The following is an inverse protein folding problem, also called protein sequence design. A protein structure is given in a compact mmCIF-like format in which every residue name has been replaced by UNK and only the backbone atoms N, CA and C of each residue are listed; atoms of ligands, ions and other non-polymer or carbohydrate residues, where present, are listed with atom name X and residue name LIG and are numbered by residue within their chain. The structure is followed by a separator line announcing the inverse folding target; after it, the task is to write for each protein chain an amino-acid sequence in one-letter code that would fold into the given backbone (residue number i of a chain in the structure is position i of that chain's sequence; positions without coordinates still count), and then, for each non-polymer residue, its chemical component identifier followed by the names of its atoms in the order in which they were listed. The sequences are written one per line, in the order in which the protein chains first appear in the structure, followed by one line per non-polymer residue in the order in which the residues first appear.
data_IF_514318147664
#
_entry.id   IF_514318147664
#
_cell.length_a   1.000
_cell.length_b   1.000
_cell.length_c   1.000
_cell.angle_alpha   90.00
_cell.angle_beta   90.00
_cell.angle_gamma   90.00
#
_symmetry.space_group_name_H-M   'P 1'
#
loop_
_entity.id
_entity.type
_entity.pdbx_description
1 polymer ?
#
# COMPACT_ATOMS: atom_id res chain seq x y z
N UNK A 1 20.78 -11.15 17.02
CA UNK A 1 19.81 -10.29 17.38
C UNK A 1 19.14 -11.25 18.93
N UNK A 2 18.71 -10.49 20.09
CA UNK A 2 18.23 -11.37 20.80
C UNK A 2 16.72 -12.06 20.85
N UNK A 3 16.36 -12.49 21.29
CA UNK A 3 15.03 -13.29 20.74
C UNK A 3 13.63 -12.63 21.46
N UNK A 4 14.04 -11.76 22.40
CA UNK A 4 13.18 -10.48 22.59
C UNK A 4 12.79 -9.59 21.69
N UNK A 5 14.09 -8.89 21.37
CA UNK A 5 13.93 -7.68 20.26
C UNK A 5 13.07 -8.28 19.15
N UNK A 6 13.72 -9.49 18.64
CA UNK A 6 12.94 -10.26 17.25
C UNK A 6 11.33 -10.23 17.76
N UNK A 7 11.16 -10.58 18.61
CA UNK A 7 9.75 -11.12 18.63
C UNK A 7 8.81 -9.70 18.87
N UNK A 8 9.27 -8.45 19.60
CA UNK A 8 8.81 -7.32 19.48
C UNK A 8 8.84 -7.02 18.20
N UNK A 9 9.93 -6.69 17.12
CA UNK A 9 9.81 -6.41 16.28
C UNK A 9 8.71 -7.16 14.72
N UNK A 10 8.57 -8.02 14.96
CA UNK A 10 7.55 -8.98 14.54
C UNK A 10 5.92 -8.88 14.77
N UNK A 11 5.64 -8.77 16.20
CA UNK A 11 4.51 -8.03 16.86
C UNK A 11 3.81 -6.43 16.12
N UNK A 12 5.23 -6.17 16.14
CA UNK A 12 4.98 -4.56 15.64
C UNK A 12 4.75 -4.64 14.11
N UNK A 13 5.35 -5.23 13.74
CA UNK A 13 5.25 -5.48 11.98
C UNK A 13 3.88 -6.26 11.61
N UNK A 14 3.33 -6.83 12.72
CA UNK A 14 1.59 -7.30 12.52
C UNK A 14 0.87 -6.37 13.16
N UNK A 15 1.34 -5.33 13.70
CA UNK A 15 0.14 -3.81 13.76
C UNK A 15 0.21 -3.22 13.41
N UNK A 16 1.20 -2.92 12.38
CA UNK A 16 1.23 -2.03 11.51
C UNK A 16 0.77 -2.59 10.50
N UNK A 17 0.34 -3.84 9.97
CA UNK A 17 -0.17 -4.81 8.67
C UNK A 17 -1.52 -4.43 9.18
N UNK A 18 -2.45 -4.48 10.09
CA UNK A 18 -3.73 -3.88 10.83
C UNK A 18 -3.90 -2.24 10.73
N UNK A 19 -2.76 -1.77 10.90
CA UNK A 19 -2.65 -0.50 10.18
C UNK A 19 -3.38 0.17 9.13
N UNK A 20 -2.04 -0.38 8.07
CA UNK A 20 -1.94 -0.73 6.91
C UNK A 20 -3.44 -0.70 6.52
N UNK A 21 -4.04 -1.95 6.41
CA UNK A 21 -5.82 -2.21 6.09
C UNK A 21 -6.57 -0.86 6.46
N UNK A 22 -6.33 -0.22 7.73
CA UNK A 22 -7.20 0.80 8.14
C UNK A 22 -7.06 1.32 7.23
N UNK A 23 -5.94 2.48 6.86
CA UNK A 23 -5.50 3.64 6.04
C UNK A 23 -5.43 3.45 4.47
N UNK A 24 -5.46 2.02 3.94
CA UNK A 24 -5.49 1.81 2.92
C UNK A 24 -7.13 1.67 2.91
N UNK A 25 -7.62 1.41 3.16
CA UNK A 25 -9.21 1.30 2.83
C UNK A 25 -10.20 2.39 2.98
N UNK A 26 -9.74 3.44 4.30
CA UNK A 26 -9.99 4.69 4.42
C UNK A 26 -9.51 5.81 2.90
N UNK A 27 -9.02 5.75 2.43
CA UNK A 27 -8.30 6.09 1.24
C UNK A 27 -9.44 6.40 0.21
N UNK A 28 -10.47 4.90 0.22
CA UNK A 28 -11.29 5.41 -0.74
C UNK A 28 -12.21 6.31 -0.37
N UNK A 29 -12.47 6.43 1.05
CA UNK A 29 -13.73 7.66 0.83
C UNK A 29 -13.77 8.91 1.00
N UNK A 30 -12.41 9.61 0.53
CA UNK A 30 -12.72 10.90 0.02
C UNK A 30 -12.50 10.73 -1.73
N UNK A 31 -12.16 9.53 -2.09
CA UNK A 31 -11.98 9.35 -3.87
C UNK A 31 -13.53 8.80 -4.27
N UNK A 32 -14.47 8.33 -3.20
CA UNK A 32 -15.39 7.57 -3.67
C UNK A 32 -16.80 9.09 -3.30
N UNK A 33 -16.31 10.17 -2.56
CA UNK A 33 -17.53 11.37 -2.42
C UNK A 33 -16.85 12.04 -3.71
N UNK A 34 -16.24 11.74 -5.02
CA UNK A 34 -15.67 12.38 -5.98
C UNK A 34 -16.56 11.87 -7.20
N UNK A 35 -17.81 12.33 -7.67
CA UNK A 35 -18.42 11.78 -9.15
C UNK A 35 -18.02 12.19 -9.80
N UNK A 36 -17.14 12.18 -10.58
CA UNK A 36 -16.50 13.23 -11.97
C UNK A 36 -16.91 12.37 -13.08
N UNK A 37 -17.22 12.74 -14.30
CA UNK A 37 -17.58 12.49 -15.60
C UNK A 37 -15.71 12.61 -15.97
N UNK A 38 -14.62 12.29 -15.05
CA UNK A 38 -13.39 12.75 -15.63
C UNK A 38 -12.51 11.62 -15.97
N UNK A 39 -12.17 11.07 -16.66
CA UNK A 39 -11.28 10.11 -17.17
C UNK A 39 -11.10 9.16 -16.05
N UNK A 40 -10.70 8.01 -15.61
CA UNK A 40 -10.04 7.12 -14.31
C UNK A 40 -8.79 7.51 -14.68
N UNK A 41 -7.81 7.88 -15.87
CA UNK A 41 -6.34 8.12 -15.87
C UNK A 41 -6.09 10.01 -15.16
N UNK A 42 -6.80 10.72 -15.67
CA UNK A 42 -7.11 11.76 -14.99
C UNK A 42 -7.08 11.81 -12.97
N UNK A 43 -7.82 11.06 -13.20
CA UNK A 43 -8.63 10.81 -11.50
C UNK A 43 -7.29 10.32 -10.83
N UNK A 44 -6.54 9.29 -11.43
CA UNK A 44 -5.26 8.23 -11.47
C UNK A 44 -3.93 8.85 -10.91
N UNK A 45 -4.18 10.28 -12.20
CA UNK A 45 -2.46 11.60 -12.12
C UNK A 45 -2.95 12.40 -10.80
N UNK A 46 -4.03 12.55 -10.58
CA UNK A 46 -4.18 13.00 -9.61
C UNK A 46 -3.85 12.98 -7.91
N UNK A 47 -4.42 11.51 -8.05
CA UNK A 47 -4.62 10.71 -6.52
C UNK A 47 -2.42 10.90 -6.50
N UNK A 48 -2.02 10.18 -7.79
CA UNK A 48 -0.49 10.22 -7.49
C UNK A 48 0.23 11.26 -7.32
N UNK A 49 -0.30 12.49 -7.54
CA UNK A 49 0.13 14.08 -7.23
C UNK A 49 0.08 14.05 -5.77
N UNK A 50 -0.96 13.94 -5.12
CA UNK A 50 -1.16 13.57 -4.03
C UNK A 50 -0.30 12.87 -2.95
N UNK A 51 0.01 11.45 -3.35
CA UNK A 51 0.63 10.58 -3.16
C UNK A 51 1.96 10.86 -2.81
N UNK A 52 2.63 12.21 -4.64
CA UNK A 52 3.72 12.31 -4.61
C UNK A 52 3.93 13.22 -3.60
N UNK A 53 3.15 14.21 -2.82
CA UNK A 53 2.86 14.79 -1.53
C UNK A 53 3.33 14.84 -0.59
N UNK A 54 2.81 13.48 -0.43
CA UNK A 54 2.92 12.80 1.06
C UNK A 54 3.70 12.29 0.83
N UNK A 55 4.46 11.64 0.11
CA UNK A 55 5.77 10.38 0.11
C UNK A 55 6.80 12.18 0.67
N UNK A 56 6.98 12.89 -0.39
CA UNK A 56 8.20 13.70 0.67
C UNK A 56 8.15 14.30 1.48
N UNK A 57 6.53 15.05 2.17
CA UNK A 57 6.59 15.85 3.00
C UNK A 57 6.32 14.84 4.49
N UNK A 58 6.17 13.27 4.28
CA UNK A 58 5.74 12.46 5.63
C UNK A 58 7.37 12.24 5.82
N UNK A 59 8.17 11.69 5.53
CA UNK A 59 9.73 11.58 5.73
C UNK A 59 10.18 12.50 6.02
N UNK A 60 10.42 13.86 5.49
CA UNK A 60 10.89 15.05 5.85
C UNK A 60 10.25 15.23 7.46
N UNK A 61 9.04 15.39 7.58
CA UNK A 61 8.61 15.66 8.91
C UNK A 61 8.75 14.75 10.22
N UNK A 62 8.85 13.16 9.63
CA UNK A 62 9.18 12.30 10.72
C UNK A 62 10.70 12.42 10.75
N UNK A 63 11.75 12.79 9.79
CA UNK A 63 12.93 11.96 9.97
C UNK A 63 13.93 13.05 9.53
N UNK A 64 13.48 13.76 8.71
CA UNK A 64 14.31 14.79 7.88
C UNK A 64 14.93 14.11 6.49
N UNK A 65 14.80 15.06 5.33
CA UNK A 65 15.22 14.95 4.57
C UNK A 65 17.02 14.76 4.35
N UNK A 66 17.50 15.17 5.13
CA UNK A 66 19.33 14.73 5.43
C UNK A 66 18.96 12.85 5.40
N UNK A 67 18.00 12.79 6.20
CA UNK A 67 18.25 11.44 6.62
C UNK A 67 18.11 10.34 5.12
N UNK A 68 17.21 10.67 4.77
CA UNK A 68 16.54 10.26 3.30
C UNK A 68 18.43 10.22 2.63
N UNK A 69 18.70 11.53 2.22
CA UNK A 69 19.85 12.00 1.76
C UNK A 69 21.20 10.82 2.46
N UNK A 70 21.12 10.54 3.67
CA UNK A 70 22.23 9.91 4.36
C UNK A 70 22.14 8.29 3.84
N UNK A 71 20.94 7.75 3.29
CA UNK A 71 20.41 6.62 3.49
C UNK A 71 21.03 6.33 1.85
N UNK A 72 20.65 7.44 0.91
CA UNK A 72 20.98 7.12 -0.41
C UNK A 72 22.49 7.39 -0.69
N UNK A 73 23.34 7.67 0.23
CA UNK A 73 24.97 7.88 0.20
C UNK A 73 24.98 6.17 0.35
N UNK A 74 24.46 6.09 1.30
CA UNK A 74 24.62 4.06 1.73
C UNK A 74 24.36 3.16 0.34
N UNK A 75 23.49 3.60 -0.01
CA UNK A 75 22.86 2.11 -0.91
C UNK A 75 22.30 3.09 -1.97
N UNK A 76 23.12 3.77 -2.87
CA UNK A 76 22.53 4.95 -4.10
C UNK A 76 21.81 3.85 -5.48
N UNK A 77 22.10 2.65 -5.56
CA UNK A 77 21.59 1.53 -6.63
C UNK A 77 20.66 0.80 -6.31
N UNK A 78 19.70 1.63 -5.21
CA UNK A 78 18.74 0.90 -4.64
C UNK A 78 17.50 1.78 -4.67
N UNK A 79 17.93 3.19 -5.50
CA UNK A 79 16.71 4.33 -6.38
C UNK A 79 16.42 3.43 -7.52
N UNK A 80 17.25 2.53 -8.00
CA UNK A 80 17.01 2.21 -9.66
C UNK A 80 15.68 1.43 -9.16
N UNK A 81 15.75 0.31 -8.41
CA UNK A 81 14.54 -0.94 -7.97
C UNK A 81 13.48 -0.22 -6.99
N UNK A 82 13.90 1.22 -6.42
CA UNK A 82 12.39 2.15 -5.96
C UNK A 82 11.70 2.78 -7.14
N UNK A 83 12.64 2.86 -8.12
CA UNK A 83 11.74 3.88 -9.17
C UNK A 83 11.34 3.16 -10.26
N UNK A 84 11.72 1.53 -10.25
CA UNK A 84 11.25 0.48 -11.48
C UNK A 84 9.93 -0.24 -10.60
N UNK A 85 10.21 -0.45 -9.36
CA UNK A 85 8.93 -0.89 -8.50
C UNK A 85 7.65 0.11 -8.82
N UNK A 86 8.21 1.58 -8.05
CA UNK A 86 6.50 2.53 -8.76
C UNK A 86 5.93 2.61 -9.99
N UNK A 87 7.26 2.44 -11.60
CA UNK A 87 6.46 1.89 -12.66
C UNK A 87 5.62 0.92 -12.54
N UNK A 88 6.17 -0.29 -12.15
CA UNK A 88 4.96 -1.73 -12.18
C UNK A 88 4.07 -1.03 -11.37
N UNK A 89 3.74 -0.68 -10.23
CA UNK A 89 2.52 -0.05 -9.45
C UNK A 89 1.82 0.74 -10.61
N UNK A 90 2.10 1.74 -11.35
CA UNK A 90 1.37 2.68 -11.91
C UNK A 90 0.67 2.13 -13.31
N UNK A 91 1.81 0.85 -13.69
CA UNK A 91 1.48 0.41 -14.66
C UNK A 91 -0.33 -0.63 -14.43
N UNK A 92 0.42 -1.29 -13.34
CA UNK A 92 -0.21 -2.15 -13.23
C UNK A 92 -1.90 -1.52 -12.26
N UNK A 93 -2.32 -0.74 -11.99
CA UNK A 93 -3.47 0.30 -11.56
C UNK A 93 -3.92 0.72 -12.77
N UNK A 94 -2.92 0.90 -13.90
CA UNK A 94 -4.13 1.00 -14.96
C UNK A 94 -4.23 0.26 -16.03
N UNK A 95 -3.93 -1.06 -15.45
CA UNK A 95 -4.54 -2.28 -16.14
C UNK A 95 -5.59 -2.42 -15.39
N UNK A 96 -5.74 -2.20 -13.85
CA UNK A 96 -7.06 -2.72 -13.15
C UNK A 96 -7.92 -2.00 -13.72
N UNK A 97 -8.01 -0.93 -14.47
CA UNK A 97 -9.19 0.37 -14.69
C UNK A 97 -9.09 -0.27 -16.09
N UNK A 98 -8.60 -0.69 -17.30
CA UNK A 98 -9.40 -1.34 -18.29
C UNK A 98 -9.76 -3.18 -17.55
N UNK A 99 -9.39 -3.75 -16.73
CA UNK A 99 -9.74 -4.78 -16.61
C UNK A 99 -11.13 -4.79 -16.03
N UNK A 100 -11.56 -3.70 -15.09
CA UNK A 100 -13.10 -3.60 -14.83
C UNK A 100 -13.58 -3.12 -15.36
N UNK A 101 -13.25 -2.05 -16.46
CA UNK A 101 -13.94 -1.86 -17.59
C UNK A 101 -14.77 -2.87 -18.62
N UNK A 102 -13.72 -3.69 -18.90
CA UNK A 102 -13.70 -4.88 -19.89
C UNK A 102 -14.20 -6.57 -19.43
N UNK A 103 -14.10 -6.51 -18.05
CA UNK A 103 -14.69 -7.87 -17.42
C UNK A 103 -15.38 -7.82 -16.27
N UNK A 104 -15.97 -6.44 -15.78
CA UNK A 104 -16.70 -6.05 -14.51
C UNK A 104 -15.58 -6.14 -12.97
N UNK A 105 -15.98 -6.02 -12.04
CA UNK A 105 -15.56 -5.79 -10.91
C UNK A 105 -15.20 -7.52 -10.67
N UNK A 106 -16.13 -8.46 -10.92
CA UNK A 106 -16.68 -9.82 -10.29
C UNK A 106 -15.53 -10.60 -11.10
N UNK A 107 -15.00 -10.43 -12.37
CA UNK A 107 -13.95 -11.18 -12.93
C UNK A 107 -12.80 -10.53 -12.25
N UNK A 108 -12.68 -9.49 -12.62
CA UNK A 108 -11.24 -8.37 -12.36
C UNK A 108 -10.55 -9.15 -10.90
N UNK A 109 -11.65 -8.28 -10.18
CA UNK A 109 -10.94 -8.51 -8.21
C UNK A 109 -10.24 -9.94 -7.97
N UNK A 110 -11.46 -11.06 -8.51
CA UNK A 110 -10.58 -12.01 -7.77
C UNK A 110 -9.01 -12.60 -8.32
N UNK A 111 -9.21 -12.08 -9.94
CA UNK A 111 -7.82 -12.22 -10.36
C UNK A 111 -6.70 -11.17 -10.02
N UNK A 112 -6.63 -10.03 -10.14
CA UNK A 112 -5.58 -9.67 -9.69
C UNK A 112 -5.25 -9.60 -7.90
N UNK A 113 -6.11 -10.65 -7.62
CA UNK A 113 -5.58 -10.55 -5.97
C UNK A 113 -4.70 -11.86 -6.11
N UNK A 114 -4.25 -12.72 -7.36
CA UNK A 114 -2.66 -13.33 -7.57
C UNK A 114 -1.67 -12.38 -7.15
N UNK A 115 -2.18 -11.32 -6.92
CA UNK A 115 -0.96 -10.80 -6.42
C UNK A 115 -0.01 -11.40 -5.13
N UNK A 116 -1.31 -11.67 -4.27
CA UNK A 116 -1.15 -12.32 -3.14
C UNK A 116 -0.22 -13.63 -3.19
N UNK A 117 -0.81 -14.12 -3.82
CA UNK A 117 -0.11 -15.85 -4.18
C UNK A 117 1.25 -15.21 -4.40
N UNK A 118 1.63 -14.49 -5.60
CA UNK A 118 3.18 -13.98 -5.84
C UNK A 118 3.76 -13.35 -5.15
N UNK A 119 3.58 -13.07 -4.08
CA UNK A 119 4.16 -12.09 -3.42
C UNK A 119 4.60 -13.46 -2.43
N UNK A 120 4.01 -14.47 -1.71
CA UNK A 120 4.16 -15.47 -1.29
C UNK A 120 4.97 -16.66 -2.23
N UNK A 121 5.04 -16.92 -3.49
CA UNK A 121 5.94 -17.52 -4.25
C UNK A 121 7.10 -16.91 -4.39
N UNK A 122 7.33 -15.30 -4.32
CA UNK A 122 8.65 -15.04 -4.82
C UNK A 122 9.27 -15.24 -3.46
N UNK A 123 8.87 -14.88 -2.47
CA UNK A 123 8.94 -14.72 -0.66
C UNK A 123 9.44 -16.53 -0.43
N UNK A 124 8.59 -17.09 -0.97
CA UNK A 124 9.64 -18.52 -1.01
C UNK A 124 10.62 -18.74 -2.20
N UNK A 125 10.50 -18.38 -2.98
CA UNK A 125 11.88 -19.34 -4.23
C UNK A 125 13.05 -18.00 -3.96
N UNK A 126 12.73 -17.12 -4.03
CA UNK A 126 14.02 -15.66 -3.82
C UNK A 126 14.31 -15.47 -2.16
N UNK A 127 13.62 -15.45 -1.14
CA UNK A 127 13.90 -15.00 0.08
C UNK A 127 13.87 -16.17 0.79
N UNK A 128 13.99 -17.32 0.20
CA UNK A 128 13.77 -18.51 1.35
C UNK A 128 12.89 -18.04 2.22
N UNK A 129 11.45 -17.89 2.41
CA UNK A 129 10.72 -17.22 3.46
C UNK A 129 9.90 -19.23 3.38
N UNK A 130 9.22 -19.65 4.51
CA UNK A 130 8.62 -20.47 4.46
C UNK A 130 9.14 -21.56 3.98
N UNK A 131 10.13 -22.41 3.96
CA UNK A 131 10.81 -23.06 3.24
C UNK A 131 11.46 -24.61 4.25
N UNK A 132 11.13 -24.16 5.39
CA UNK A 132 11.43 -24.75 6.99
C UNK A 132 9.95 -24.92 7.32
N UNK A 133 8.60 -24.41 7.11
CA UNK A 133 7.44 -24.04 7.74
C UNK A 133 7.18 -25.74 7.54
N UNK A 134 6.57 -26.31 9.07
CA UNK A 134 6.19 -27.33 9.15
C UNK A 134 4.91 -27.92 8.55
N UNK A 135 4.34 -28.65 7.87
CA UNK A 135 3.23 -28.98 7.38
C UNK A 135 1.89 -28.16 7.85
N UNK A 136 1.70 -28.08 9.24
CA UNK A 136 0.31 -27.32 9.95
C UNK A 136 0.43 -25.71 9.40
N UNK A 137 1.83 -25.00 9.03
CA UNK A 137 2.57 -24.07 8.53
C UNK A 137 1.81 -23.25 6.89
N UNK A 138 1.95 -24.77 6.35
CA UNK A 138 1.93 -25.04 4.46
C UNK A 138 0.64 -24.91 4.40
N UNK A 139 -0.79 -25.60 5.80
CA UNK A 139 -1.95 -25.94 5.47
C UNK A 139 -2.02 -24.32 5.60
N UNK A 140 -2.00 -23.51 6.58
CA UNK A 140 -2.17 -22.50 6.94
C UNK A 140 -1.71 -21.34 6.19
N UNK A 141 -0.49 -20.88 5.20
CA UNK A 141 -0.85 -20.61 4.28
C UNK A 141 -1.54 -20.74 2.65
N UNK A 142 -1.88 -21.91 2.77
CA UNK A 142 -2.84 -22.84 1.76
C UNK A 142 -3.91 -22.60 1.90
N UNK A 143 -4.20 -22.88 2.98
CA UNK A 143 -5.66 -22.46 3.20
C UNK A 143 -6.15 -21.03 3.71
N UNK A 144 -5.22 -20.06 3.97
CA UNK A 144 -5.26 -18.90 3.93
C UNK A 144 -5.44 -18.09 2.52
N UNK A 145 -4.89 -18.29 1.48
CA UNK A 145 -4.73 -17.96 0.15
C UNK A 145 -5.89 -18.61 -0.60
N UNK A 146 -6.56 -20.00 0.06
CA UNK A 146 -7.86 -20.44 -0.88
C UNK A 146 -8.67 -19.56 0.08
N UNK A 147 -8.91 -19.33 1.65
CA UNK A 147 -9.99 -18.53 1.95
C UNK A 147 -10.03 -17.24 1.37
N UNK A 148 -8.76 -16.48 0.74
CA UNK A 148 -8.73 -15.06 0.30
C UNK A 148 -9.43 -14.71 -1.27
N UNK A 149 -8.86 -16.14 -1.96
CA UNK A 149 -9.49 -16.03 -3.03
C UNK A 149 -11.10 -16.28 -2.99
N UNK A 150 -11.65 -17.25 -1.98
CA UNK A 150 -12.77 -17.63 -1.89
C UNK A 150 -14.03 -16.14 -1.16
N UNK A 151 -13.28 -15.62 -0.40
CA UNK A 151 -13.78 -14.42 -0.56
C UNK A 151 -14.10 -13.04 -1.13
N UNK A 152 -12.79 -12.99 -1.83
CA UNK A 152 -12.57 -12.24 -3.42
C UNK A 152 -13.82 -12.52 -4.17
N UNK A 153 -13.64 -13.94 -4.48
CA UNK A 153 -14.97 -14.36 -5.41
C UNK A 153 -16.50 -14.12 -4.92
N UNK A 154 -16.66 -14.09 -3.76
CA UNK A 154 -18.24 -14.20 -3.30
C UNK A 154 -18.51 -12.51 -2.97
N UNK A 155 -17.48 -11.58 -2.75
CA UNK A 155 -17.36 -9.91 -2.59
C UNK A 155 -17.57 -9.87 -4.47
N UNK A 156 -16.82 -10.37 -5.43
CA UNK A 156 -17.10 -10.26 -6.70
C UNK A 156 -18.76 -10.20 -7.40
N UNK A 157 -18.90 -11.55 -7.05
CA UNK A 157 -20.88 -12.36 -7.48
C UNK A 157 -21.47 -11.23 -6.59
N UNK A 158 -21.62 -10.28 -5.89
CA UNK A 158 -22.18 -9.82 -5.09
C UNK A 158 -21.91 -8.23 -5.79
N UNK A 159 -20.51 -7.99 -6.40
CA UNK A 159 -20.54 -6.91 -6.72
C UNK A 159 -21.14 -6.61 -8.72
N UNK A 160 -21.82 -8.03 -9.45
CA UNK A 160 -21.78 -7.60 -10.35
C UNK A 160 -22.57 -7.29 -11.25
N UNK A 161 -21.80 -6.44 -11.97
CA UNK A 161 -22.87 -5.37 -13.10
C UNK A 161 -22.43 -6.09 -14.48
N UNK A 162 -23.24 -5.94 -15.37
CA UNK A 162 -23.09 -6.76 -16.95
C UNK A 162 -21.97 -5.86 -17.59
N UNK A 163 -21.48 -7.40 -17.68
CA UNK A 163 -20.11 -7.27 -18.93
C UNK A 163 -20.58 -6.61 -20.29
N UNK A 164 -19.67 -5.53 -20.82
CA UNK A 164 -19.81 -5.17 -22.20
C UNK A 164 -19.43 -6.69 -23.13
N UNK A 165 -20.39 -6.99 -23.74
CA UNK A 165 -19.80 -8.27 -24.77
C UNK A 165 -18.79 -7.56 -25.58
N UNK A 166 -17.89 -9.28 -25.91
CA UNK A 166 -16.80 -8.61 -26.62
C UNK A 166 -15.52 -8.23 -26.24
N UNK A 167 -14.92 -7.81 -24.96
CA UNK A 167 -13.65 -7.84 -24.45
C UNK A 167 -12.85 -8.26 -23.36
N UNK A 168 -13.63 -9.43 -22.93
CA UNK A 168 -13.64 -9.94 -21.97
C UNK A 168 -12.42 -10.74 -21.92
N UNK A 169 -11.64 -11.27 -22.91
CA UNK A 169 -9.93 -11.72 -22.85
C UNK A 169 -9.16 -10.85 -21.99
N UNK A 170 -8.97 -9.42 -22.91
CA UNK A 170 -8.09 -8.23 -22.98
C UNK A 170 -8.30 -7.94 -21.50
N UNK A 171 -9.34 -7.88 -20.72
CA UNK A 171 -10.06 -7.87 -19.72
C UNK A 171 -9.21 -8.44 -18.23
N UNK A 172 -9.44 -10.32 -18.78
CA UNK A 172 -8.82 -10.63 -18.29
C UNK A 172 -7.27 -11.08 -17.88
N UNK A 173 -6.80 -10.69 -19.19
CA UNK A 173 -5.04 -10.59 -19.69
C UNK A 173 -5.03 -9.15 -18.44
N UNK A 174 -5.37 -8.07 -18.11
CA UNK A 174 -5.47 -6.84 -17.78
C UNK A 174 -5.31 -6.85 -16.57
N UNK A 175 -6.48 -7.89 -16.01
CA UNK A 175 -6.31 -7.74 -14.13
C UNK A 175 -5.40 -9.21 -13.70
N UNK A 176 -4.87 -9.84 -14.89
CA UNK A 176 -3.41 -11.04 -14.44
C UNK A 176 -2.49 -10.66 -14.64
N UNK A 177 -2.52 -9.45 -15.47
CA UNK A 177 -1.25 -8.52 -15.81
C UNK A 177 -1.23 -7.68 -14.38
N UNK A 178 -1.90 -6.68 -13.77
CA UNK A 178 -1.92 -6.30 -12.66
C UNK A 178 -1.71 -6.98 -11.30
N UNK A 179 -2.01 -7.93 -11.27
CA UNK A 179 -1.84 -8.67 -10.58
C UNK A 179 -0.16 -9.27 -10.37
N UNK A 180 0.42 -9.83 -11.46
CA UNK A 180 1.60 -10.08 -11.51
C UNK A 180 2.72 -8.87 -11.73
N UNK A 181 2.50 -7.84 -12.13
CA UNK A 181 2.84 -6.47 -11.61
C UNK A 181 3.07 -5.94 -10.52
N UNK A 182 2.34 -6.26 -9.69
CA UNK A 182 1.83 -6.15 -8.54
C UNK A 182 2.78 -6.83 -7.57
N UNK A 183 2.39 -8.49 -7.85
CA UNK A 183 3.19 -9.64 -6.84
C UNK A 183 4.78 -9.32 -7.31
N UNK A 184 5.30 -9.05 -8.50
CA UNK A 184 6.24 -8.96 -8.93
C UNK A 184 7.52 -7.76 -8.12
N UNK A 185 6.64 -6.51 -8.14
CA UNK A 185 7.43 -5.37 -7.30
C UNK A 185 7.71 -5.79 -6.32
N UNK A 186 7.25 -6.85 -5.32
CA UNK A 186 7.63 -7.09 -4.33
C UNK A 186 9.35 -7.54 -3.83
N UNK A 187 9.53 -7.67 -4.78
CA UNK A 187 11.02 -8.60 -5.21
C UNK A 187 11.79 -7.07 -4.90
N UNK A 188 11.29 -6.10 -5.84
CA UNK A 188 12.37 -4.49 -5.17
C UNK A 188 12.58 -4.24 -3.73
N UNK A 189 11.13 -4.61 -3.21
CA UNK A 189 11.17 -4.05 -1.68
C UNK A 189 11.62 -5.15 -1.01
N UNK A 190 11.83 -6.39 -1.19
CA UNK A 190 12.42 -6.94 -0.40
C UNK A 190 13.83 -7.11 -0.68
N UNK A 191 14.53 -6.85 -1.72
CA UNK A 191 15.74 -6.60 -1.84
C UNK A 191 16.32 -5.13 -1.22
N UNK A 192 15.61 -4.22 -1.34
CA UNK A 192 15.84 -2.57 -0.72
C UNK A 192 16.05 -3.44 0.94
N UNK A 193 15.15 -4.07 1.59
CA UNK A 193 14.80 -4.04 2.97
C UNK A 193 15.83 -4.81 3.34
N UNK A 194 16.18 -5.92 3.08
CA UNK A 194 17.57 -6.84 3.22
C UNK A 194 18.62 -6.54 2.46
N UNK A 195 18.74 -5.01 2.20
CA UNK A 195 20.14 -4.43 2.12
C UNK A 195 20.04 -3.31 3.13
N UNK A 196 19.23 -3.38 4.08
CA UNK A 196 19.18 -2.02 5.05
C UNK A 196 18.77 -0.84 5.45
N UNK A 197 17.86 -0.73 3.64
CA UNK A 197 17.39 0.52 3.27
C UNK A 197 15.92 0.72 3.82
N UNK A 198 15.64 2.21 4.70
CA UNK A 198 14.89 2.39 5.60
C UNK A 198 13.31 2.67 4.71
N UNK A 199 12.32 2.33 4.74
CA UNK A 199 10.94 2.18 4.18
C UNK A 199 10.70 3.65 3.33
N UNK A 200 10.68 4.76 4.66
CA UNK A 200 11.01 6.12 4.00
C UNK A 200 11.75 6.54 3.06
N UNK A 201 12.96 6.26 3.00
CA UNK A 201 13.69 6.48 1.86
C UNK A 201 13.26 5.69 0.50
N UNK A 202 12.73 4.28 0.48
CA UNK A 202 12.34 3.27 -0.52
C UNK A 202 11.10 3.88 -0.98
N UNK A 203 10.24 4.41 -0.35
CA UNK A 203 8.49 5.18 -0.89
C UNK A 203 9.16 6.51 -1.25
N UNK A 204 9.84 7.08 -1.01
CA UNK A 204 10.28 8.37 -1.06
C UNK A 204 10.85 8.56 -2.61
N UNK A 205 11.55 7.39 -3.00
CA UNK A 205 11.76 6.95 -4.63
C UNK A 205 11.10 6.39 -5.49
N UNK A 206 10.36 5.68 -5.26
CA UNK A 206 9.28 4.60 -5.54
C UNK A 206 8.08 6.12 -5.99
N UNK A 207 7.56 6.98 -5.16
CA UNK A 207 6.71 7.85 -6.02
C UNK A 207 7.47 8.86 -7.36
N UNK A 208 8.42 8.71 -7.67
CA UNK A 208 9.07 8.94 -8.85
C UNK A 208 8.85 8.46 -9.92
N UNK A 209 8.94 7.00 -9.63
CA UNK A 209 9.03 5.75 -11.12
C UNK A 209 7.25 6.24 -11.30
N UNK A 210 5.97 5.92 -10.58
CA UNK A 210 4.82 6.34 -10.40
C UNK A 210 4.78 7.54 -11.06
N UNK A 211 4.85 8.79 -10.65
CA UNK A 211 4.53 10.06 -10.99
C UNK A 211 4.78 10.21 -12.21
N UNK A 212 6.33 9.58 -12.87
CA UNK A 212 6.65 10.24 -14.05
C UNK A 212 5.76 9.01 -15.15
N UNK A 213 5.64 7.66 -14.90
CA UNK A 213 4.69 6.54 -15.78
C UNK A 213 3.44 7.18 -15.88
N UNK A 214 2.64 7.91 -14.92
CA UNK A 214 1.73 7.91 -14.43
C UNK A 214 1.22 9.40 -15.34
N UNK A 215 2.25 10.31 -15.64
CA UNK A 215 2.33 11.15 -16.19
C UNK A 215 2.08 11.06 -17.86
N UNK A 216 3.19 9.98 -17.85
CA UNK A 216 3.63 9.67 -19.46
C UNK A 216 2.67 8.42 -19.73
N UNK A 217 1.60 8.15 -19.10
CA UNK A 217 0.72 7.03 -20.23
C UNK A 217 -1.03 8.58 -19.85
N UNK A 218 -1.04 9.25 -18.97
CA UNK A 218 -1.89 10.36 -19.29
C UNK A 218 -1.78 11.25 -20.73
N UNK A 219 -0.78 11.33 -20.49
CA UNK A 219 0.03 12.27 -21.77
C UNK A 219 -0.73 11.42 -22.75
N UNK A 220 0.29 10.00 -23.39
CA UNK A 220 0.13 9.34 -24.04
C UNK A 220 -1.49 9.10 -24.40
N UNK A 221 -2.32 9.14 -23.61
CA UNK A 221 -3.87 8.66 -24.06
C UNK A 221 -4.75 9.70 -24.13
N UNK A 222 -4.35 10.82 -23.40
CA UNK A 222 -5.18 11.70 -23.40
C UNK A 222 -4.74 12.95 -24.06
N UNK A 223 -3.70 13.13 -24.48
CA UNK A 223 -3.12 14.39 -24.93
C UNK A 223 -3.07 15.47 -24.08
N UNK A 224 -1.80 16.60 -24.32
CA UNK A 224 -1.81 17.61 -22.65
C UNK A 224 -3.00 18.52 -23.01
N UNK A 225 -3.50 18.83 -23.98
CA UNK A 225 -4.34 19.98 -24.47
C UNK A 225 -5.76 19.10 -23.44
N UNK A 226 -6.23 17.96 -23.84
CA UNK A 226 -7.69 17.71 -22.87
C UNK A 226 -7.18 17.48 -21.72
N UNK A 227 -6.15 16.78 -21.20
CA UNK A 227 -5.70 16.69 -19.78
C UNK A 227 -5.72 17.90 -19.01
N UNK A 228 -5.18 19.23 -19.52
CA UNK A 228 -5.61 20.06 -18.81
C UNK A 228 -6.83 20.82 -18.54
N UNK A 229 -7.63 20.74 -19.87
CA UNK A 229 -9.00 20.98 -19.30
C UNK A 229 -9.86 20.50 -18.35
N UNK A 230 -9.33 18.74 -18.09
CA UNK A 230 -10.09 18.06 -17.42
C UNK A 230 -9.69 18.43 -16.12
N UNK A 231 -8.00 18.90 -15.53
CA UNK A 231 -7.58 19.39 -14.39
C UNK A 231 -8.54 20.65 -14.02
N UNK A 232 -8.22 21.24 -15.06
CA UNK A 232 -8.65 22.93 -14.29
C UNK A 232 -10.04 22.64 -14.23
N UNK A 233 -10.94 21.69 -15.06
CA UNK A 233 -12.27 21.72 -14.85
C UNK A 233 -12.41 20.88 -13.37
N UNK A 234 -11.69 20.13 -12.96
CA UNK A 234 -11.72 19.20 -11.95
C UNK A 234 -11.12 19.85 -10.97
N UNK A 235 -10.82 21.28 -10.32
CA UNK A 235 -10.53 22.23 -9.35
C UNK A 235 -11.49 21.94 -8.17
N UNK A 236 -12.33 21.90 -7.94
CA UNK A 236 -13.75 21.83 -7.08
C UNK A 236 -13.24 20.41 -6.16
N UNK A 237 -12.19 19.43 -7.25
CA UNK A 237 -12.50 17.75 -6.28
C UNK A 237 -11.17 17.25 -6.11
N UNK A 238 -9.82 18.27 -6.78
CA UNK A 238 -8.63 17.89 -6.84
C UNK A 238 -8.52 17.56 -5.55
N UNK A 239 -9.13 18.39 -4.86
CA UNK A 239 -8.52 18.32 -3.01
C UNK A 239 -8.58 16.56 -3.13
N UNK A 240 -9.88 16.51 -2.59
CA UNK A 240 -10.45 15.08 -2.61
C UNK A 240 -9.63 13.91 -2.89
N UNK A 241 -9.34 14.05 -4.36
CA UNK A 241 -8.90 13.28 -4.96
C UNK A 241 -7.01 13.12 -4.37
N UNK A 242 -6.71 14.03 -4.01
CA UNK A 242 -5.49 14.66 -3.55
C UNK A 242 -5.23 13.83 -2.27
N UNK A 243 -6.27 14.20 -1.51
CA UNK A 243 -6.54 13.50 -0.06
C UNK A 243 -6.66 11.68 -0.04
N UNK A 244 -7.25 11.97 -1.04
CA UNK A 244 -7.12 9.52 -0.87
C UNK A 244 -6.28 9.75 -1.42
N UNK A 245 -5.18 9.78 -2.12
CA UNK A 245 -3.72 9.19 -2.10
C UNK A 245 -2.74 10.43 -1.09
N UNK A 246 -2.68 11.22 -0.27
CA UNK A 246 -2.29 11.08 1.07
C UNK A 246 -2.85 10.07 2.08
N UNK A 247 -3.82 9.62 2.10
CA UNK A 247 -4.33 9.02 3.14
C UNK A 247 -3.78 7.57 2.60
N UNK A 248 -4.07 6.98 1.36
CA UNK A 248 -2.93 5.98 0.86
C UNK A 248 -2.12 6.15 1.54
N UNK A 249 -0.79 6.94 1.64
CA UNK A 249 0.56 6.41 1.55
C UNK A 249 0.28 6.37 3.48
N UNK A 250 -0.17 7.03 4.03
CA UNK A 250 -0.62 6.40 5.05
C UNK A 250 -0.37 4.70 4.92
N UNK A 251 -1.28 4.50 4.97
CA UNK A 251 -1.72 2.97 4.92
C UNK A 251 -0.31 2.10 3.80
N UNK A 252 0.20 2.55 2.94
CA UNK A 252 1.39 2.08 2.11
C UNK A 252 2.94 2.15 3.32
N UNK A 253 2.99 3.40 4.10
CA UNK A 253 4.31 3.29 5.15
C UNK A 253 4.22 2.39 6.22
N UNK A 254 2.74 2.06 6.61
CA UNK A 254 2.55 1.12 7.56
C UNK A 254 2.85 -0.50 7.04
N UNK A 255 2.27 -1.04 5.80
CA UNK A 255 2.36 -1.90 4.81
C UNK A 255 3.82 -1.96 4.23
N UNK A 256 4.50 -0.99 4.62
CA UNK A 256 6.28 -1.36 4.18
C UNK A 256 6.53 -1.83 5.28
N UNK A 257 6.56 -1.20 6.29
CA UNK A 257 7.23 -1.13 7.96
C UNK A 257 6.50 -3.17 7.95
N UNK A 258 5.46 -3.40 7.90
CA UNK A 258 4.65 -4.63 8.26
C UNK A 258 5.44 -5.78 7.14
N UNK A 259 6.08 -5.47 6.14
CA UNK A 259 6.99 -6.23 5.02
C UNK A 259 8.24 -6.04 5.51
N UNK A 260 8.81 -5.23 5.88
CA UNK A 260 10.42 -4.87 6.70
C UNK A 260 10.65 -5.77 7.64
N UNK A 261 9.70 -6.16 8.62
CA UNK A 261 9.65 -6.66 10.39
C UNK A 261 9.08 -7.98 9.97
N UNK A 262 8.00 -8.15 9.59
CA UNK A 262 7.32 -9.32 9.25
C UNK A 262 7.66 -10.70 7.73
N UNK A 263 8.01 -9.78 6.71
CA UNK A 263 8.34 -10.65 5.41
C UNK A 263 7.07 -10.13 5.00
N UNK A 264 7.59 -9.88 3.36
CA UNK A 264 6.22 -10.08 2.42
C UNK A 264 5.48 -10.98 2.19
N UNK A 265 5.58 -12.24 2.44
CA UNK A 265 4.30 -13.60 2.67
C UNK A 265 3.31 -13.22 3.34
N UNK A 266 3.83 -12.43 4.42
CA UNK A 266 2.64 -12.45 5.83
C UNK A 266 2.23 -10.29 5.67
N UNK A 267 2.96 -9.84 6.06
CA UNK A 267 3.32 -7.92 5.81
C UNK A 267 2.07 -7.66 4.99
N UNK A 268 2.33 -8.11 3.23
CA UNK A 268 1.51 -7.83 2.49
C UNK A 268 -0.21 -8.32 2.95
N UNK A 269 -0.50 -9.63 2.77
CA UNK A 269 -1.29 -10.23 2.91
C UNK A 269 -2.04 -9.32 4.30
N UNK A 270 -1.64 -8.98 5.15
CA UNK A 270 -1.92 -8.14 6.60
C UNK A 270 -2.97 -7.14 5.87
N UNK A 271 -2.55 -6.09 5.06
CA UNK A 271 -2.67 -4.69 4.09
C UNK A 271 -4.08 -5.39 3.96
N UNK A 272 -4.19 -6.41 3.30
CA UNK A 272 -5.63 -6.66 3.10
C UNK A 272 -6.70 -6.98 3.79
N UNK A 273 -6.92 -6.39 4.96
CA UNK A 273 -7.90 -6.21 5.97
C UNK A 273 -8.64 -4.74 5.35
N UNK A 274 -7.49 -4.36 4.76
CA UNK A 274 -8.28 -2.80 4.04
C UNK A 274 -9.85 -2.84 3.52
N UNK A 275 -10.46 -4.18 3.17
CA UNK A 275 -11.64 -4.42 2.66
C UNK A 275 -12.54 -4.55 3.76
N UNK A 276 -12.02 -4.65 4.73
CA UNK A 276 -13.18 -4.90 6.10
C UNK A 276 -13.38 -3.14 6.22
N UNK A 277 -12.49 -2.47 6.27
CA UNK A 277 -12.32 -0.95 6.64
C UNK A 277 -13.06 -0.15 5.10
N UNK A 278 -12.91 -0.35 3.98
CA UNK A 278 -13.81 0.03 3.05
C UNK A 278 -15.56 -0.42 3.17
N UNK A 279 -15.23 -1.59 3.49
CA UNK A 279 -16.86 -1.96 3.88
C UNK A 279 -17.63 -0.99 4.92
N UNK A 280 -16.62 -0.55 5.95
CA UNK A 280 -17.40 0.05 7.25
C UNK A 280 -17.97 1.34 6.63
N UNK A 281 -16.96 1.69 5.68
CA UNK A 281 -17.49 3.36 5.17
C UNK A 281 -18.03 2.92 3.89
N UNK A 282 -18.50 2.24 3.51
CA UNK A 282 -19.22 1.94 2.74
C UNK A 282 -20.40 1.24 2.85
N UNK A 283 -20.89 0.55 4.01
CA UNK A 283 -22.64 0.58 4.77
C UNK A 283 -22.64 1.52 5.75
N UNK A 284 -21.63 2.01 6.48
CA UNK A 284 -21.77 2.60 7.39
C UNK A 284 -22.33 4.45 7.08
N UNK A 285 -21.19 4.69 6.69
CA UNK A 285 -21.09 6.16 6.30
C UNK A 285 -21.81 6.62 5.27
N UNK A 286 -21.67 5.84 3.50
CA UNK A 286 -22.01 5.51 2.58
C UNK A 286 -23.36 5.28 2.05
N UNK A 287 -23.93 4.29 3.16
CA UNK A 287 -25.48 3.12 2.71
C UNK A 287 -25.39 2.80 1.94
N UNK A 288 -24.06 2.11 1.18
CA UNK A 288 -24.05 1.76 -0.64
C UNK A 288 -24.92 0.69 -0.50
N UNK A 289 -25.72 -0.13 0.91
CA UNK A 289 -26.36 -1.32 0.37
C UNK A 289 -27.76 -1.26 1.09
N UNK A 290 -27.91 0.27 1.21
CA UNK A 290 -29.64 0.57 1.68
C UNK A 290 -30.39 -0.29 0.79
N UNK A 291 -31.96 -0.84 0.95
CA UNK A 291 -32.57 -1.47 -0.29
C UNK A 291 -31.72 -2.82 -0.65
N UNK A 292 -30.75 -3.06 -0.60
CA UNK A 292 -30.27 -4.52 -1.15
C UNK A 292 -31.09 -5.56 -0.33
N UNK A 293 -30.94 -7.11 -0.89
CA UNK A 293 -31.38 -8.11 -0.46
C UNK A 293 -30.51 -8.73 0.46
N UNK A 294 -31.02 -9.05 1.27
CA UNK A 294 -30.48 -10.00 2.85
C UNK A 294 -29.29 -10.67 2.09
N UNK A 295 -29.63 -11.14 0.85
CA UNK A 295 -28.16 -12.48 0.44
C UNK A 295 -27.18 -11.33 -0.14
N UNK A 296 -27.61 -10.42 -0.44
CA UNK A 296 -26.29 -9.38 -0.74
C UNK A 296 -25.62 -8.77 0.17
N UNK A 297 -26.46 -8.61 1.58
CA UNK A 297 -25.73 -7.64 2.70
C UNK A 297 -24.98 -9.46 3.46
N UNK A 298 -25.58 -10.08 3.35
CA UNK A 298 -24.87 -11.83 4.10
C UNK A 298 -23.27 -12.17 2.63
N UNK A 299 -23.42 -12.01 1.22
CA UNK A 299 -22.12 -11.99 0.17
C UNK A 299 -21.29 -11.08 0.69
N UNK A 300 -21.47 -9.50 0.82
CA UNK A 300 -20.99 -8.73 0.70
C UNK A 300 -19.78 -8.78 2.46
N UNK A 301 -20.51 -8.92 3.61
CA UNK A 301 -19.94 -9.24 4.68
C UNK A 301 -19.02 -10.47 4.50
N UNK A 302 -19.57 -11.53 4.35
CA UNK A 302 -19.39 -12.57 4.30
C UNK A 302 -17.79 -12.82 3.73
N UNK A 303 -18.12 -12.65 2.44
CA UNK A 303 -16.85 -12.40 1.84
C UNK A 303 -15.94 -11.40 2.28
N UNK A 304 -15.84 -10.33 2.77
CA UNK A 304 -15.41 -9.79 3.83
C UNK A 304 -14.46 -9.66 4.42
N UNK A 305 -15.33 -10.78 5.54
CA UNK A 305 -14.78 -11.24 6.68
C UNK A 305 -14.08 -12.54 6.05
N UNK A 306 -14.60 -13.50 5.24
CA UNK A 306 -13.83 -14.79 5.14
C UNK A 306 -12.03 -13.82 4.51
N UNK A 307 -12.30 -13.29 4.09
CA UNK A 307 -10.67 -12.58 3.01
C UNK A 307 -9.98 -11.89 4.09
N UNK A 308 -10.81 -11.33 5.00
CA UNK A 308 -10.17 -10.80 6.09
C UNK A 308 -9.14 -12.18 7.30
N UNK A 309 -9.97 -13.17 7.15
CA UNK A 309 -9.72 -14.09 8.23
C UNK A 309 -8.76 -14.88 7.25
N UNK A 310 -8.63 -15.11 5.72
CA UNK A 310 -7.39 -15.88 4.88
C UNK A 310 -6.20 -14.77 4.98
N UNK A 311 -6.09 -13.63 5.28
CA UNK A 311 -5.50 -12.89 5.19
C UNK A 311 -4.43 -13.06 6.70
N UNK A 312 -5.42 -12.70 7.41
CA UNK A 312 -4.97 -13.53 9.26
C UNK A 312 -4.31 -14.93 9.11
N UNK A 313 -4.62 -15.54 8.78
CA UNK A 313 -4.32 -16.88 8.52
C UNK A 313 -2.78 -17.40 8.04
N UNK A 314 -2.59 -16.34 6.97
CA UNK A 314 -1.51 -16.59 6.34
C UNK A 314 -0.26 -15.78 7.15
N UNK A 315 -0.35 -14.79 7.95
CA UNK A 315 -0.55 -13.49 8.26
C UNK A 315 0.54 -14.27 10.05
N UNK A 316 -0.57 -15.35 10.75
CA UNK A 316 0.03 -15.69 11.79
C UNK A 316 0.74 -17.05 11.44
N UNK A 317 0.63 -17.56 10.83
CA UNK A 317 1.53 -18.72 10.43
C UNK A 317 3.35 -19.19 10.83
N UNK A 318 3.52 -17.66 11.08
CA UNK A 318 5.00 -17.95 12.06
C UNK A 318 6.24 -17.91 11.75
N UNK A 319 7.13 -16.97 11.72
CA UNK A 319 8.59 -17.50 11.31
C UNK A 319 9.38 -17.79 12.05
N UNK A 320 10.06 -19.02 11.95
CA UNK A 320 10.77 -19.67 12.94
C UNK A 320 11.99 -18.64 13.04
N UNK A 321 12.78 -18.72 14.19
CA UNK A 321 13.74 -18.34 14.73
C UNK A 321 14.80 -18.72 13.48
N UNK A 322 14.58 -19.76 13.12
CA UNK A 322 15.63 -19.95 11.89
C UNK A 322 15.24 -19.63 10.70
N UNK A 323 13.79 -19.38 10.20
CA UNK A 323 13.76 -18.04 9.31
C UNK A 323 14.71 -16.61 8.97
N UNK A 324 14.67 -16.55 10.35
CA UNK A 324 15.16 -14.97 10.38
C UNK A 324 17.21 -14.76 10.27
N UNK A 325 17.61 -16.46 10.63
CA UNK A 325 18.83 -16.27 10.40
C UNK A 325 19.15 -16.50 9.01
N UNK A 326 18.09 -16.91 8.02
CA UNK A 326 18.14 -16.73 6.22
C UNK A 326 18.07 -15.48 5.96
N UNK A 327 17.57 -14.60 6.83
CA UNK A 327 17.27 -13.76 6.23
C UNK A 327 18.93 -12.68 7.02
N UNK A 328 19.17 -12.88 7.76
CA UNK A 328 20.60 -12.40 7.69
C UNK A 328 21.65 -13.13 7.45
N UNK A 329 21.85 -13.83 6.92
CA UNK A 329 22.55 -14.52 5.77
C UNK A 329 22.14 -14.14 4.08
N UNK A 330 20.99 -14.02 4.12
CA UNK A 330 20.56 -12.65 3.08
C UNK A 330 20.98 -11.64 2.61
N UNK A 331 21.25 -10.91 3.75
CA UNK A 331 21.19 -9.59 4.06
C UNK A 331 22.98 -9.47 4.08
N UNK A 332 23.34 -10.04 4.70
CA UNK A 332 25.20 -10.08 4.73
C UNK A 332 25.25 -10.09 3.15
N UNK A 333 24.50 -11.50 2.70
CA UNK A 333 25.31 -11.82 0.97
C UNK A 333 25.33 -10.28 0.07
N UNK A 334 23.72 -9.97 0.07
CA UNK A 334 23.89 -8.59 -0.70
C UNK A 334 24.58 -7.38 -0.34
N UNK A 335 24.43 -7.35 1.15
CA UNK A 335 25.65 -6.48 1.84
C UNK A 335 26.78 -6.22 0.91
N UNK A 336 27.75 -7.83 0.96
CA UNK A 336 28.60 -8.13 0.56
C UNK A 336 28.72 -7.83 -1.24
N UNK A 337 27.74 -8.10 -1.66
CA UNK A 337 27.31 -7.93 -3.16
C UNK A 337 27.38 -6.42 -3.45
N UNK A 338 27.07 -5.53 -3.04
CA UNK A 338 26.58 -4.07 -3.06
C UNK A 338 28.00 -3.35 -2.18
N UNK A 339 29.24 -4.00 -1.23
CA UNK A 339 30.15 -3.17 -0.63
C UNK A 339 29.43 -2.42 0.30
N UNK A 340 28.11 -2.24 0.70
CA UNK A 340 27.31 -2.26 2.33
C UNK A 340 28.06 -2.18 3.43
N UNK A 341 28.20 -1.07 4.12
CA UNK A 341 28.75 -1.24 5.85
C UNK A 341 27.47 -2.41 6.31
N UNK A 342 28.26 -3.59 7.01
CA UNK A 342 27.72 -4.48 7.57
C UNK A 342 27.30 -4.18 9.03
N UNK A 343 27.72 -2.80 9.80
CA UNK A 343 26.99 -1.99 10.22
C UNK A 343 25.93 -1.43 10.14
N UNK A 344 25.62 -1.28 9.53
CA UNK A 344 24.25 -0.42 8.57
C UNK A 344 23.18 -1.61 8.48
N UNK A 345 23.99 -2.67 7.72
CA UNK A 345 22.49 -3.58 7.16
C UNK A 345 22.14 -4.30 8.67
N UNK A 346 23.30 -4.58 9.48
CA UNK A 346 23.18 -5.39 11.02
C UNK A 346 22.42 -4.29 11.63
N UNK A 347 22.35 -3.32 11.52
CA UNK A 347 21.55 -1.76 12.74
C UNK A 347 19.90 -2.13 12.10
N UNK A 348 19.56 -1.50 10.83
CA UNK A 348 18.94 -1.96 9.75
C UNK A 348 17.61 -3.01 10.72
N UNK A 349 18.95 -4.45 10.35
CA UNK A 349 17.77 -5.52 10.71
C UNK A 349 17.32 -5.45 12.06
N UNK A 350 17.88 -4.86 13.07
CA UNK A 350 17.51 -5.01 13.90
C UNK A 350 16.63 -3.82 15.02
N UNK A 351 15.99 -3.08 13.71
CA UNK A 351 15.56 -1.65 13.66
C UNK A 351 16.22 -0.57 15.03
N UNK A 352 17.32 -0.59 14.15
CA UNK A 352 18.54 0.43 15.03
C UNK A 352 18.92 1.36 14.03
N UNK A 353 19.24 2.32 14.19
CA UNK A 353 19.81 3.49 13.55
C UNK A 353 21.22 3.24 13.51
N UNK A 354 22.09 2.92 11.92
CA UNK A 354 22.95 3.45 11.92
C UNK A 354 23.57 4.77 12.42
N UNK A 355 25.20 5.06 13.09
CA UNK A 355 25.69 6.01 13.60
C UNK A 355 25.20 7.34 12.77
N UNK A 356 25.19 8.11 13.98
CA UNK A 356 24.86 9.73 13.56
C UNK A 356 23.01 10.52 13.18
N UNK A 357 22.09 8.96 14.13
CA UNK A 357 20.69 9.51 13.40
C UNK A 357 19.77 10.45 14.13
N UNK A 358 20.62 11.51 14.79
CA UNK A 358 19.69 12.70 15.00
C UNK A 358 19.85 13.82 14.22
N UNK A 359 19.70 13.95 12.92
CA UNK A 359 19.67 14.89 11.94
C UNK A 359 18.71 16.02 12.75
N UNK A 360 18.87 17.46 13.03
CA UNK A 360 18.06 18.13 13.44
C UNK A 360 17.50 18.66 12.50
N UNK A 361 15.73 19.09 12.31
CA UNK A 361 15.24 19.13 10.50
C UNK A 361 15.46 20.44 10.28
N UNK A 362 15.80 20.10 8.96
CA UNK A 362 16.36 21.25 8.53
C UNK A 362 15.28 22.76 8.00
N UNK A 363 16.29 23.71 7.97
CA UNK A 363 14.78 24.78 7.28
C UNK A 363 14.13 24.21 5.77
N UNK A 364 15.04 23.24 4.74
CA UNK A 364 14.41 22.50 3.94
C UNK A 364 13.15 22.00 4.21
N UNK A 365 13.47 21.00 5.25
CA UNK A 365 12.11 19.95 5.85
C UNK A 365 10.77 20.95 6.03
N UNK A 366 11.17 21.95 6.70
CA UNK A 366 9.91 23.10 7.01
C UNK A 366 9.40 23.27 6.00
N UNK A 367 10.55 23.61 5.09
CA UNK A 367 10.05 24.64 3.46
C UNK A 367 8.98 23.37 2.75
N UNK A 368 9.48 22.07 2.34
CA UNK A 368 8.51 21.72 2.13
C UNK A 368 7.51 20.91 2.32
N UNK A 369 7.76 20.38 3.91
CA UNK A 369 6.20 20.24 4.92
C UNK A 369 5.46 21.66 4.66
N UNK A 370 5.85 22.89 4.81
CA UNK A 370 5.22 24.24 4.38
C UNK A 370 4.21 24.30 3.43
N UNK A 371 5.34 23.93 2.38
CA UNK A 371 4.80 23.89 0.65
C UNK A 371 3.78 23.06 0.69
N UNK A 372 3.54 21.86 0.83
CA UNK A 372 3.08 21.17 0.69
C UNK A 372 1.58 21.29 1.57
N UNK A 373 1.61 21.96 2.79
CA UNK A 373 0.52 22.23 3.17
C UNK A 373 -0.12 23.56 2.51
N UNK A 374 0.51 24.21 2.17
CA UNK A 374 0.47 25.49 1.16
C UNK A 374 -0.63 24.96 -0.11
N UNK A 375 -0.34 23.69 -0.35
CA UNK A 375 -0.87 23.51 -1.60
C UNK A 375 -1.86 22.82 -1.31
N UNK A 376 -2.22 22.07 -0.33
CA UNK A 376 -3.06 21.57 0.23
C UNK A 376 -4.20 22.41 0.63
N UNK A 377 -4.11 23.06 1.42
CA UNK A 377 -4.78 24.57 1.94
C UNK A 377 -5.41 25.30 0.21
N UNK A 378 -4.59 25.69 -0.32
CA UNK A 378 -5.14 26.40 -1.68
C UNK A 378 -6.04 25.71 -2.72
N UNK A 379 -5.95 23.86 -2.70
CA UNK A 379 -6.73 23.34 -3.14
C UNK A 379 -8.20 23.12 -2.42
N UNK A 380 -7.93 22.69 -0.80
CA UNK A 380 -9.01 22.86 0.04
C UNK A 380 -10.12 24.13 -0.55
N UNK A 381 -9.34 25.23 -0.42
CA UNK A 381 -9.99 26.82 -0.40
C UNK A 381 -11.12 26.62 -1.25
N UNK A 382 -11.06 26.15 -2.67
CA UNK A 382 -11.31 25.99 -4.11
C UNK A 382 -12.37 24.49 -4.07
N UNK A 383 -12.18 23.54 -2.94
CA UNK A 383 -12.62 22.16 -2.77
C UNK A 383 -14.17 22.73 -2.46
N UNK A 384 -15.05 22.21 -3.42
CA UNK A 384 -16.38 21.99 -2.82
C UNK A 384 -17.01 20.83 -2.27
N UNK A 385 -17.64 21.25 -1.19
CA UNK A 385 -18.02 19.55 -0.57
C UNK A 385 -19.14 19.02 -1.45
N UNK A 386 -18.87 17.54 -1.79
CA UNK A 386 -19.99 17.05 -2.67
C UNK A 386 -21.30 16.47 -2.00
N UNK A 387 -22.37 16.68 -2.58
CA UNK A 387 -23.95 16.57 -1.70
C UNK A 387 -23.75 14.96 -1.59
N UNK A 388 -23.25 14.57 -0.54
CA UNK A 388 -23.64 13.17 -0.04
C UNK A 388 -24.33 13.04 0.93
N UNK A 389 -25.40 12.12 0.88
CA UNK A 389 -25.92 12.00 2.49
C UNK A 389 -24.80 10.49 3.07
N UNK A 390 -23.78 11.63 3.85
CA UNK A 390 -23.37 11.01 4.71
C UNK A 390 -23.65 11.04 5.84
N UNK A 391 -23.49 9.66 6.61
CA UNK A 391 -23.66 9.66 8.07
C UNK A 391 -22.63 9.57 8.92
N UNK A 392 -22.76 11.49 9.59
CA UNK A 392 -21.76 11.78 10.01
C UNK A 392 -20.64 11.14 11.55
N UNK A 393 -21.82 10.80 12.01
CA UNK A 393 -21.89 9.89 13.49
C UNK A 393 -21.03 8.34 13.21
N UNK A 394 -21.27 8.20 12.15
CA UNK A 394 -20.26 7.01 11.89
C UNK A 394 -19.08 7.29 10.99
N UNK A 395 -19.09 8.46 10.08
CA UNK A 395 -17.67 9.36 9.58
C UNK A 395 -16.87 9.55 10.56
N UNK A 396 -17.48 10.06 11.79
CA UNK A 396 -16.64 10.03 13.05
C UNK A 396 -15.87 9.05 13.34
N UNK A 397 -16.83 8.23 13.86
CA UNK A 397 -17.06 6.80 14.25
C UNK A 397 -15.33 6.35 14.22
N UNK A 398 -15.64 5.89 12.80
CA UNK A 398 -14.64 5.17 11.99
C UNK A 398 -13.53 6.06 11.91
N UNK A 399 -13.46 7.48 11.39
CA UNK A 399 -12.14 8.80 11.30
C UNK A 399 -11.40 8.29 12.47
N UNK A 400 -11.89 8.54 13.99
CA UNK A 400 -11.66 8.59 15.55
C UNK A 400 -10.71 7.25 15.34
N UNK A 401 -11.47 5.68 14.90
CA UNK A 401 -10.76 4.29 15.01
C UNK A 401 -9.46 4.75 14.27
N UNK A 402 -9.30 4.77 12.92
CA UNK A 402 -8.23 5.43 12.27
C UNK A 402 -6.92 5.65 13.15
N UNK A 403 -7.18 7.15 13.39
CA UNK A 403 -6.79 8.09 13.73
C UNK A 403 -5.98 7.25 15.11
N UNK A 404 -6.65 6.51 16.05
CA UNK A 404 -6.06 5.85 17.05
C UNK A 404 -5.42 4.95 16.85
N UNK A 405 -5.47 4.07 15.76
CA UNK A 405 -4.50 3.27 15.32
C UNK A 405 -3.07 3.74 14.73
N UNK A 406 -3.22 4.86 13.58
CA UNK A 406 -2.48 5.88 13.47
C UNK A 406 -1.47 6.03 14.82
N UNK A 407 -2.47 7.09 15.88
CA UNK A 407 -1.08 7.64 17.22
C UNK A 407 -0.55 6.07 17.83
N UNK A 408 -1.28 5.43 17.78
CA UNK A 408 -0.85 3.86 18.59
C UNK A 408 -0.07 2.98 17.64
N UNK A 409 0.38 3.04 16.59
CA UNK A 409 1.16 2.56 15.60
C UNK A 409 2.76 3.15 15.65
N UNK A 410 1.90 4.67 15.56
CA UNK A 410 3.27 5.77 15.55
C UNK A 410 4.26 5.77 16.38
N UNK A 411 3.27 6.03 17.73
CA UNK A 411 4.25 5.73 19.36
C UNK A 411 4.92 4.33 19.01
N UNK A 412 4.78 3.47 18.71
CA UNK A 412 4.89 1.74 18.91
C UNK A 412 5.88 1.88 17.84
N UNK A 413 6.24 2.28 16.43
CA UNK A 413 7.32 2.63 15.85
C UNK A 413 8.46 3.18 16.20
N UNK A 414 7.71 4.73 16.77
CA UNK A 414 8.90 5.55 17.25
C UNK A 414 9.55 4.96 18.50
N UNK A 415 9.01 4.17 19.85
CA UNK A 415 9.75 3.80 20.92
C UNK A 415 10.15 2.44 20.73
N UNK A 416 9.84 1.55 19.54
CA UNK A 416 10.76 0.55 19.46
C UNK A 416 11.65 0.48 18.13
N UNK A 417 11.43 1.52 17.25
CA UNK A 417 12.52 1.67 16.11
C UNK A 417 12.88 2.95 15.81
N UNK A 418 12.37 4.19 16.40
CA UNK A 418 12.70 5.32 16.38
C UNK A 418 12.27 5.33 14.67
N UNK A 419 11.19 5.01 14.02
CA UNK A 419 11.06 4.41 12.33
C UNK A 419 12.35 4.08 11.42
N UNK A 420 13.56 3.05 12.17
CA UNK A 420 13.79 2.64 11.36
C UNK A 420 13.83 1.39 10.65
#
# INVERSE_FOLDING_TARGET
MQASRLRSLQALGVFCGFAAGAWLGGAEAPIKMVNTGMSPITVSLIMVAGVFLARWSIPAFIRGTSYVRNDVRQAPHLIIWAVLAGCMWAVANTMTIYAIRAVGLSIAFPLWNTNSLLGIFWGFLLFNELHQAGWKRWLGVLGGAAAMCGGATLLAFASSTQASPGKAALGVIAALGAGILWGTMYIPYRKAYLTGMNPLYFITFFTLGELATMTVLSLSYRGAVPLWHEIVGARTVLFWLMLGGFVWVIGDLFQQYAAKYVGISRGVPLSNTNQLWGLLWGILVFHELQGGSQRVYAEVIGGSILMALGAVAIALSSATSREHSRWQDAAEREGKRYGIADGYVRASMEGREFEGGLSRRSFVDWLLVGGVTAIFVAVAAMARLPRFDLNLTWAAAVSAAMLFLLGGCGIALWRTTRFS
#
